data_IF_794678786803
#
_entry.id   IF_794678786803
#
_cell.length_a   1.000
_cell.length_b   1.000
_cell.length_c   1.000
_cell.angle_alpha   90.00
_cell.angle_beta   90.00
_cell.angle_gamma   90.00
#
_symmetry.space_group_name_H-M   'P 1'
#
loop_
_entity.id
_entity.type
_entity.pdbx_description
1 polymer ?
#
# COMPACT_ATOMS: atom_id res chain seq x y z
N UNK A 1 -11.29 -4.32 -53.64
CA UNK A 1 -11.50 -4.49 -52.42
C UNK A 1 -10.13 -4.57 -51.32
N UNK A 2 -9.15 -5.06 -51.83
CA UNK A 2 -8.09 -5.47 -50.87
C UNK A 2 -7.03 -4.31 -50.69
N UNK A 3 -7.34 -2.70 -51.15
CA UNK A 3 -6.41 -1.81 -51.19
C UNK A 3 -6.95 -0.65 -49.93
N UNK A 4 -8.40 -1.24 -49.59
CA UNK A 4 -8.70 -0.51 -49.04
C UNK A 4 -8.67 -1.13 -47.40
N UNK A 5 -8.58 -2.34 -47.53
CA UNK A 5 -8.60 -3.60 -46.34
C UNK A 5 -7.30 -3.38 -45.78
N UNK A 6 -6.05 -3.14 -46.67
CA UNK A 6 -4.74 -2.78 -46.11
C UNK A 6 -4.67 -1.36 -45.40
N UNK A 7 -5.43 -0.32 -45.80
CA UNK A 7 -5.35 0.81 -44.79
C UNK A 7 -6.13 0.93 -43.72
N UNK A 8 -7.21 0.14 -44.00
CA UNK A 8 -8.06 -0.03 -42.61
C UNK A 8 -6.89 -0.97 -41.50
N UNK A 9 -6.50 -1.98 -41.68
CA UNK A 9 -5.28 -3.08 -40.79
C UNK A 9 -4.07 -2.16 -40.29
N UNK A 10 -4.00 -1.30 -41.15
CA UNK A 10 -2.45 -0.32 -41.03
C UNK A 10 -2.96 0.64 -40.26
N UNK A 11 -4.09 1.61 -40.18
CA UNK A 11 -4.74 2.46 -38.86
C UNK A 11 -5.00 1.49 -37.79
N UNK A 12 -5.91 0.70 -37.50
CA UNK A 12 -6.20 -0.14 -36.85
C UNK A 12 -4.51 -0.72 -35.96
N UNK A 13 -3.78 -0.88 -36.85
CA UNK A 13 -2.34 -1.24 -35.90
C UNK A 13 -2.02 0.06 -35.20
N UNK A 14 -1.58 1.06 -36.10
CA UNK A 14 -1.67 2.38 -35.46
C UNK A 14 -2.07 2.79 -34.15
N UNK A 15 -2.94 2.38 -34.74
CA UNK A 15 -3.73 2.92 -33.18
C UNK A 15 -3.66 1.97 -31.61
N UNK A 16 -3.70 1.06 -32.42
CA UNK A 16 -3.41 -0.39 -31.07
C UNK A 16 -1.96 0.11 -30.39
N UNK A 17 -0.52 0.44 -31.25
CA UNK A 17 0.37 0.69 -30.83
C UNK A 17 0.34 2.30 -29.89
N UNK A 18 -0.19 2.74 -30.39
CA UNK A 18 -0.08 4.46 -29.84
C UNK A 18 -0.99 4.32 -28.69
N UNK A 19 -1.91 3.13 -28.22
CA UNK A 19 -2.83 2.93 -26.99
C UNK A 19 -2.16 2.28 -26.21
N UNK A 20 -1.67 0.93 -26.31
CA UNK A 20 -0.50 0.49 -25.77
C UNK A 20 0.41 1.13 -24.62
N UNK A 21 1.00 2.21 -25.57
CA UNK A 21 2.27 3.30 -25.30
C UNK A 21 1.34 3.72 -24.07
N UNK A 22 0.15 4.54 -24.77
CA UNK A 22 -0.17 5.16 -23.51
C UNK A 22 -0.64 4.87 -22.24
N UNK A 23 -1.08 3.35 -22.50
CA UNK A 23 -1.51 2.67 -21.12
C UNK A 23 -0.09 2.39 -20.62
N UNK A 24 0.73 1.95 -21.45
CA UNK A 24 1.99 1.55 -20.35
C UNK A 24 2.95 3.24 -19.41
N UNK A 25 2.81 3.78 -20.25
CA UNK A 25 3.30 5.34 -19.17
C UNK A 25 2.47 6.04 -18.41
N UNK A 26 1.18 5.36 -18.49
CA UNK A 26 0.19 5.49 -17.62
C UNK A 26 0.64 4.83 -15.95
N UNK A 27 0.69 3.61 -16.70
CA UNK A 27 1.49 2.52 -15.57
C UNK A 27 2.38 2.34 -15.00
N UNK A 28 3.61 3.05 -15.98
CA UNK A 28 4.69 3.19 -15.34
C UNK A 28 4.63 4.56 -14.28
N UNK A 29 4.07 5.39 -14.45
CA UNK A 29 3.98 6.74 -13.69
C UNK A 29 3.15 6.42 -12.42
N UNK A 30 2.01 5.59 -12.08
CA UNK A 30 1.15 4.88 -11.62
C UNK A 30 2.36 4.40 -10.49
N UNK A 31 3.06 3.18 -11.01
CA UNK A 31 4.20 2.62 -10.23
C UNK A 31 5.15 3.38 -9.47
N UNK A 32 5.55 4.39 -10.18
CA UNK A 32 6.20 5.28 -9.63
C UNK A 32 5.99 5.91 -8.33
N UNK A 33 4.92 6.92 -8.37
CA UNK A 33 4.30 7.50 -7.49
C UNK A 33 4.64 6.44 -6.51
N UNK A 34 3.73 5.42 -6.54
CA UNK A 34 3.38 4.35 -5.57
C UNK A 34 4.78 3.80 -4.89
N UNK A 35 6.14 3.92 -5.70
CA UNK A 35 7.35 3.27 -5.16
C UNK A 35 7.33 4.66 -4.18
N UNK A 36 7.50 5.96 -4.56
CA UNK A 36 8.34 7.16 -4.05
C UNK A 36 7.18 7.15 -2.72
N UNK A 37 6.21 6.98 -2.48
CA UNK A 37 4.77 7.17 -1.33
C UNK A 37 5.38 5.74 -0.70
N UNK A 38 5.60 4.78 -1.21
CA UNK A 38 6.13 3.55 0.10
C UNK A 38 7.09 3.86 0.44
N UNK A 39 8.43 4.59 -0.51
CA UNK A 39 9.81 4.72 0.13
C UNK A 39 9.93 5.94 0.80
N UNK A 40 9.01 6.63 0.87
CA UNK A 40 8.79 8.21 1.45
C UNK A 40 8.32 8.01 2.91
N UNK A 41 7.20 7.08 2.62
CA UNK A 41 6.63 6.54 4.14
C UNK A 41 7.16 5.62 5.17
N UNK A 42 8.07 5.01 4.07
CA UNK A 42 9.34 4.22 5.19
C UNK A 42 10.64 5.16 6.15
N UNK A 43 10.98 5.64 5.22
CA UNK A 43 11.48 6.71 5.54
C UNK A 43 10.91 7.64 6.89
N UNK A 44 9.76 8.57 6.42
CA UNK A 44 9.13 9.22 8.01
C UNK A 44 8.64 8.22 9.26
N UNK A 45 8.31 6.83 8.74
CA UNK A 45 8.54 5.51 9.84
C UNK A 45 9.59 5.56 10.65
N UNK A 46 10.92 5.38 9.87
CA UNK A 46 11.76 5.14 10.31
C UNK A 46 12.49 6.16 11.19
N UNK A 47 12.22 7.62 11.05
CA UNK A 47 12.50 9.03 11.49
C UNK A 47 11.43 8.71 12.37
N UNK A 48 10.31 8.81 12.65
CA UNK A 48 9.44 8.87 13.06
C UNK A 48 9.93 7.88 15.00
N UNK A 49 10.25 6.74 14.40
CA UNK A 49 10.61 5.47 15.36
C UNK A 49 11.94 6.11 16.17
N UNK A 50 12.83 6.82 15.24
CA UNK A 50 14.21 7.26 15.64
C UNK A 50 14.05 8.70 17.06
N UNK A 51 13.12 9.39 16.58
CA UNK A 51 12.74 10.72 16.76
C UNK A 51 12.56 10.77 18.16
N UNK A 52 12.63 9.57 19.47
CA UNK A 52 11.96 9.31 20.54
C UNK A 52 10.51 9.80 20.83
N UNK A 53 9.71 9.80 20.05
CA UNK A 53 8.71 9.74 20.21
C UNK A 53 7.62 8.69 20.61
N UNK A 54 6.85 8.48 21.64
CA UNK A 54 6.63 7.20 22.50
C UNK A 54 5.19 6.56 21.39
N UNK A 55 6.32 5.41 20.66
CA UNK A 55 5.48 4.75 19.74
C UNK A 55 4.52 3.82 20.30
N UNK A 56 4.31 3.60 21.70
CA UNK A 56 3.22 2.31 22.35
C UNK A 56 2.34 2.28 22.18
N UNK A 57 1.64 1.45 22.38
CA UNK A 57 -0.02 1.14 21.88
C UNK A 57 -0.59 2.10 22.34
N UNK A 58 -0.17 1.90 23.71
CA UNK A 58 -1.07 3.27 24.58
C UNK A 58 -0.77 4.46 23.86
N UNK A 59 -0.16 4.83 23.73
CA UNK A 59 0.05 6.37 23.23
C UNK A 59 -0.11 6.53 22.03
N UNK A 60 -0.04 5.59 20.97
CA UNK A 60 -0.65 5.47 19.69
C UNK A 60 -2.53 5.41 19.62
N UNK A 61 -3.08 4.34 20.42
CA UNK A 61 -4.00 4.22 20.56
C UNK A 61 -4.84 5.40 21.39
N UNK A 62 -4.49 6.42 22.18
CA UNK A 62 -4.85 7.32 22.69
C UNK A 62 -4.29 8.97 21.77
N UNK A 63 -3.63 8.53 20.86
CA UNK A 63 -3.73 9.62 19.77
C UNK A 63 -4.99 9.04 18.55
N UNK A 64 -5.31 8.19 18.40
CA UNK A 64 -6.12 7.69 17.10
C UNK A 64 -7.28 7.59 17.56
N UNK A 65 -7.31 7.27 19.13
CA UNK A 65 -9.08 7.77 19.58
C UNK A 65 -9.68 9.46 19.81
N UNK A 66 -8.13 10.14 19.94
CA UNK A 66 -8.77 11.26 20.26
C UNK A 66 -8.72 12.63 19.01
N UNK A 67 -7.84 11.86 17.75
CA UNK A 67 -7.77 12.63 16.30
C UNK A 67 -8.72 12.08 15.63
N UNK A 68 -8.88 10.90 15.69
CA UNK A 68 -9.06 9.87 14.28
C UNK A 68 -10.67 9.09 14.83
N UNK A 69 -11.48 9.23 15.63
CA UNK A 69 -12.21 9.17 16.84
C UNK A 69 -12.35 7.63 16.13
N UNK A 70 -12.97 6.75 15.42
CA UNK A 70 -13.49 5.26 15.16
C UNK A 70 -12.26 4.58 14.58
N UNK A 71 -11.66 3.36 15.48
CA UNK A 71 -10.76 2.86 15.57
C UNK A 71 -11.21 1.09 15.68
N UNK A 72 -10.93 -0.12 14.83
CA UNK A 72 -11.09 -1.14 15.60
C UNK A 72 -9.77 -1.82 16.14
N UNK A 73 -9.64 -2.63 16.70
CA UNK A 73 -8.75 -3.27 17.83
C UNK A 73 -8.86 -4.68 17.06
N UNK A 74 -7.93 -5.40 17.07
CA UNK A 74 -7.49 -7.04 16.65
C UNK A 74 -6.65 -7.75 16.80
N UNK A 75 -6.39 -9.14 16.76
CA UNK A 75 -5.56 -9.69 17.53
C UNK A 75 -4.71 -9.80 15.63
N UNK A 76 -3.24 -9.37 15.34
CA UNK A 76 -2.95 -9.80 13.87
C UNK A 76 -3.34 -11.18 13.53
N UNK A 77 -3.84 -12.35 14.36
CA UNK A 77 -3.89 -13.27 13.45
C UNK A 77 -5.68 -13.50 12.58
N UNK A 78 -6.50 -12.37 13.51
CA UNK A 78 -7.84 -11.92 13.03
C UNK A 78 -7.63 -11.12 11.93
N UNK A 79 -6.47 -10.24 11.88
CA UNK A 79 -6.39 -9.44 11.14
C UNK A 79 -5.82 -9.60 9.43
N UNK A 80 -5.58 -11.29 9.54
CA UNK A 80 -4.66 -12.19 8.24
C UNK A 80 -3.80 -12.07 8.51
N UNK A 81 -2.88 -12.00 9.33
CA UNK A 81 -0.60 -11.52 9.48
C UNK A 81 -0.20 -12.63 10.08
N UNK A 82 0.38 -13.06 8.99
CA UNK A 82 1.44 -13.97 9.95
C UNK A 82 2.44 -13.92 10.29
N UNK A 83 3.05 -12.33 10.83
CA UNK A 83 4.02 -12.32 11.55
C UNK A 83 2.86 -10.69 12.22
N UNK A 84 3.43 -10.08 13.51
CA UNK A 84 4.55 -10.37 14.51
C UNK A 84 4.68 -11.70 15.21
N UNK A 85 3.54 -12.65 15.02
CA UNK A 85 3.05 -13.58 16.14
C UNK A 85 1.27 -13.37 16.70
N UNK A 86 1.11 -14.25 17.11
CA UNK A 86 -0.43 -14.33 18.12
C UNK A 86 -0.26 -13.29 18.52
N UNK A 87 0.58 -12.74 19.94
CA UNK A 87 0.30 -11.91 20.60
C UNK A 87 0.43 -10.41 20.13
N UNK A 88 0.74 -10.14 18.97
CA UNK A 88 0.45 -8.98 18.24
C UNK A 88 -0.89 -7.69 18.11
N UNK A 89 -1.25 -6.70 18.46
CA UNK A 89 -2.07 -6.20 18.61
C UNK A 89 -2.44 -5.48 17.42
N UNK A 90 -3.38 -4.85 16.80
CA UNK A 90 -3.52 -4.52 15.61
C UNK A 90 -4.30 -3.53 15.40
N UNK A 91 -4.48 -1.83 15.30
CA UNK A 91 -5.33 -1.20 15.32
C UNK A 91 -5.57 -0.78 13.65
N UNK A 92 -6.68 -1.02 13.30
CA UNK A 92 -7.45 -0.64 12.12
C UNK A 92 -8.21 0.54 12.07
N UNK A 93 -7.29 1.33 11.25
CA UNK A 93 -8.14 2.75 10.99
C UNK A 93 -8.00 2.44 8.98
N UNK A 94 -9.30 3.08 8.58
CA UNK A 94 -9.77 3.22 7.53
C UNK A 94 -9.00 2.19 6.23
N UNK A 95 -9.02 1.00 6.94
CA UNK A 95 -8.23 -0.28 5.96
C UNK A 95 -6.88 -0.25 6.34
N UNK A 96 -6.34 0.62 7.18
CA UNK A 96 -4.93 0.57 7.84
C UNK A 96 -4.86 0.16 8.62
N UNK A 97 -3.71 -0.92 8.84
CA UNK A 97 -3.25 -2.04 9.83
C UNK A 97 -2.31 -1.45 10.61
N UNK A 98 -2.43 -0.78 11.99
CA UNK A 98 -1.03 -0.41 12.70
C UNK A 98 -0.66 -1.79 13.54
N UNK A 99 0.45 -2.56 13.50
CA UNK A 99 0.78 -3.79 14.14
C UNK A 99 1.97 -2.96 15.36
N UNK A 100 1.30 -3.84 16.39
CA UNK A 100 2.50 -3.60 18.13
C UNK A 100 2.41 -5.00 18.03
N UNK A 101 3.88 -5.20 18.15
CA UNK A 101 4.65 -6.16 18.98
C UNK A 101 5.06 -5.93 20.17
N UNK A 102 4.79 -6.63 21.45
CA UNK A 102 5.01 -6.41 22.48
C UNK A 102 5.27 -5.11 23.71
N UNK A 103 3.71 -4.58 22.76
CA UNK A 103 3.12 -3.01 23.24
C UNK A 103 4.15 -2.15 22.20
N UNK A 104 4.78 -2.29 21.63
CA UNK A 104 5.65 -1.15 20.65
C UNK A 104 5.05 -1.55 19.21
N UNK A 105 5.30 -0.33 18.35
CA UNK A 105 5.00 -0.03 17.11
C UNK A 105 6.05 -0.92 16.22
N UNK A 106 5.49 -1.75 15.29
CA UNK A 106 6.02 -2.36 14.80
C UNK A 106 6.03 -2.53 13.27
N UNK A 107 4.73 -1.92 12.58
CA UNK A 107 4.60 -1.48 11.26
C UNK A 107 3.68 -1.04 10.98
N UNK A 108 3.20 -1.02 9.80
CA UNK A 108 1.92 -0.55 9.18
C UNK A 108 1.87 -1.37 7.79
N UNK A 109 0.36 -1.83 7.48
CA UNK A 109 -0.56 -2.31 6.79
C UNK A 109 -1.29 -1.62 5.86
N UNK A 110 -1.05 -1.23 4.67
CA UNK A 110 -2.47 -0.23 3.62
C UNK A 110 -3.34 -1.74 3.55
N UNK A 111 -4.60 -1.00 3.52
CA UNK A 111 -5.09 -2.23 2.24
C UNK A 111 -5.41 -1.44 1.42
N UNK A 112 -5.08 -2.76 0.67
CA UNK A 112 -4.66 -2.35 -0.78
C UNK A 112 -6.15 -2.81 -1.92
N UNK A 113 -5.94 -2.06 -2.68
CA UNK A 113 -7.04 -1.93 -4.11
C UNK A 113 -6.78 -3.70 -4.62
N UNK A 114 -8.51 -4.25 -4.64
CA UNK A 114 -8.41 -5.65 -5.28
C UNK A 114 -7.46 -5.63 -6.38
N UNK A 115 -6.66 -6.54 -6.76
CA UNK A 115 -5.68 -6.62 -7.85
C UNK A 115 -4.01 -6.23 -8.07
N UNK A 116 -4.12 -5.24 -6.71
CA UNK A 116 -2.88 -5.00 -6.74
C UNK A 116 -1.89 -5.72 -6.03
N UNK A 117 -2.55 -6.43 -5.37
CA UNK A 117 -1.66 -7.40 -4.41
C UNK A 117 -0.03 -8.27 -4.83
N UNK A 118 -0.19 -8.26 -6.45
CA UNK A 118 1.00 -8.72 -7.22
C UNK A 118 1.85 -7.56 -6.95
N UNK A 119 2.20 -6.28 -7.09
CA UNK A 119 2.82 -5.17 -6.45
C UNK A 119 3.16 -5.34 -5.20
N UNK A 120 2.84 -6.28 -4.18
CA UNK A 120 3.00 -6.63 -2.76
C UNK A 120 4.51 -6.83 -3.15
N UNK A 121 5.88 -6.49 -3.22
CA UNK A 121 7.13 -7.12 -3.02
C UNK A 121 7.06 -7.93 -2.00
N UNK A 122 8.04 -8.75 -2.17
CA UNK A 122 8.36 -9.74 -1.18
C UNK A 122 9.65 -9.61 0.11
N UNK A 123 8.13 -8.03 0.29
CA UNK A 123 9.31 -7.67 1.83
C UNK A 123 9.10 -7.99 2.72
N UNK A 124 10.39 -8.31 3.69
CA UNK A 124 9.90 -8.89 5.03
C UNK A 124 9.52 -7.84 5.80
N UNK A 125 8.55 -7.49 5.69
CA UNK A 125 8.10 -6.74 7.01
C UNK A 125 6.57 -7.32 7.75
#
# INVERSE_FOLDING_TARGET
MRKRTGWILGVALVGSLLGNAFLLDRVSKWQEAWTEQSLTTSVVERLYKQSGADTSYKSVRNVVARELGEYEETSAREAGLDWPGPSARVIVIDGTKLIFDNGQYAGSKADLPAGLEHWRGNDPW
#
